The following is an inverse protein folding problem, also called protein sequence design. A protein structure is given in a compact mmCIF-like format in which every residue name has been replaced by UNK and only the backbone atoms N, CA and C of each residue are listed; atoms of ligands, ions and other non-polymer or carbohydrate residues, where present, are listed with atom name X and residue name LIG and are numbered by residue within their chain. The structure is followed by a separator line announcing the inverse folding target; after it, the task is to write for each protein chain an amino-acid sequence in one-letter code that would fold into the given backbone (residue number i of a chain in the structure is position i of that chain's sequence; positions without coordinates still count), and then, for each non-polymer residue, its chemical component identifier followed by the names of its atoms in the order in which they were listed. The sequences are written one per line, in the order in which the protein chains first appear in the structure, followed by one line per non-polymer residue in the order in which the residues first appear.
data_IF_886916509814
#
_entry.id   IF_886916509814
#
_cell.length_a   1.000
_cell.length_b   1.000
_cell.length_c   1.000
_cell.angle_alpha   90.00
_cell.angle_beta   90.00
_cell.angle_gamma   90.00
#
_symmetry.space_group_name_H-M   'P 1'
#
loop_
_entity.id
_entity.type
_entity.pdbx_description
1 polymer ?
#
# COMPACT_ATOMS: atom_id res chain seq x y z
N UNK A 1 -7.92 -19.89 -10.50
CA UNK A 1 -7.36 -20.01 -9.01
C UNK A 1 -7.99 -19.39 -7.84
N UNK A 2 -8.51 -19.78 -6.59
CA UNK A 2 -8.74 -18.38 -6.29
C UNK A 2 -7.48 -18.18 -5.18
N UNK A 3 -6.94 -17.09 -5.37
CA UNK A 3 -5.97 -16.48 -4.26
C UNK A 3 -6.66 -16.01 -2.67
N UNK A 4 -5.99 -16.17 -1.71
CA UNK A 4 -6.62 -15.73 -0.34
C UNK A 4 -6.49 -13.94 -0.93
N UNK A 5 -8.04 -13.72 -0.11
CA UNK A 5 -7.29 -11.92 0.28
C UNK A 5 -8.83 -12.08 1.11
N UNK A 6 -8.54 -11.69 2.37
CA UNK A 6 -9.10 -11.28 3.66
C UNK A 6 -8.92 -9.87 3.94
N UNK A 7 -10.17 -9.19 3.88
CA UNK A 7 -9.99 -7.84 4.65
C UNK A 7 -10.68 -7.52 6.19
N UNK A 8 -10.33 -6.96 6.94
CA UNK A 8 -10.82 -7.19 8.16
C UNK A 8 -11.18 -6.31 9.02
N UNK A 9 -11.79 -5.98 9.93
CA UNK A 9 -11.85 -4.26 10.62
C UNK A 9 -12.02 -4.63 11.95
N UNK A 10 -11.01 -3.87 12.75
CA UNK A 10 -11.41 -4.31 14.03
C UNK A 10 -11.63 -2.62 15.07
N UNK A 11 -12.50 -2.74 15.11
CA UNK A 11 -12.87 -0.96 15.34
C UNK A 11 -12.19 -0.76 16.59
N UNK A 12 -12.53 -1.63 17.48
CA UNK A 12 -11.94 -1.38 19.29
C UNK A 12 -10.12 -1.17 19.24
N UNK A 13 -9.54 -2.28 18.21
CA UNK A 13 -8.26 -1.89 18.25
C UNK A 13 -7.96 -0.62 17.31
N UNK A 14 -8.61 0.15 16.82
CA UNK A 14 -8.52 0.84 15.24
C UNK A 14 -7.32 0.59 14.33
N UNK A 15 -8.04 -0.69 14.33
CA UNK A 15 -6.86 -1.38 13.08
C UNK A 15 -7.64 -2.21 11.84
N UNK A 16 -6.90 -2.37 10.79
CA UNK A 16 -7.60 -3.00 10.05
C UNK A 16 -6.19 -3.97 9.40
N UNK A 17 -6.74 -5.43 9.19
CA UNK A 17 -6.34 -6.70 9.09
C UNK A 17 -6.36 -6.76 7.36
N UNK A 18 -5.13 -7.38 6.44
CA UNK A 18 -5.77 -7.77 5.19
C UNK A 18 -4.41 -8.63 5.05
N UNK A 19 -4.94 -9.48 4.46
CA UNK A 19 -3.92 -10.74 3.76
C UNK A 19 -4.54 -11.00 2.47
N UNK A 20 -3.16 -10.61 1.52
CA UNK A 20 -3.51 -11.09 -0.03
C UNK A 20 -2.69 -12.26 -0.03
N UNK A 21 -2.13 -13.00 -0.91
CA UNK A 21 -1.92 -14.34 -2.11
C UNK A 21 -1.70 -13.47 -3.18
N UNK A 22 -0.30 -13.89 -3.56
CA UNK A 22 -0.47 -13.49 -4.58
C UNK A 22 0.90 -14.61 -5.52
N UNK A 23 0.01 -14.91 -6.57
CA UNK A 23 0.61 -15.97 -7.62
C UNK A 23 2.16 -15.38 -8.33
N UNK A 24 3.21 -15.55 -7.69
CA UNK A 24 4.49 -14.41 -8.05
C UNK A 24 5.28 -14.70 -7.22
N UNK A 25 6.84 -14.66 -7.21
CA UNK A 25 7.67 -15.12 -5.91
C UNK A 25 8.29 -14.22 -5.12
N UNK A 26 8.63 -14.30 -4.04
CA UNK A 26 8.82 -13.37 -3.18
C UNK A 26 9.31 -12.15 -3.57
N UNK A 27 10.79 -12.15 -4.43
CA UNK A 27 11.47 -11.03 -4.90
C UNK A 27 10.79 -10.50 -5.65
N UNK A 28 9.30 -10.92 -6.35
CA UNK A 28 8.83 -10.06 -7.29
C UNK A 28 7.92 -9.09 -6.46
N UNK A 29 7.36 -9.81 -5.19
CA UNK A 29 6.30 -9.17 -4.58
C UNK A 29 7.02 -7.91 -3.93
N UNK A 30 8.23 -7.99 -3.40
CA UNK A 30 8.76 -7.55 -2.41
C UNK A 30 8.74 -6.47 -3.16
N UNK A 31 10.27 -6.28 -4.81
CA UNK A 31 9.52 -5.37 -5.20
C UNK A 31 9.13 -4.34 -5.77
N UNK A 32 7.53 -5.13 -6.02
CA UNK A 32 6.33 -4.19 -6.27
C UNK A 32 6.05 -3.00 -5.13
N UNK A 33 6.23 -3.54 -3.79
CA UNK A 33 6.12 -2.68 -2.77
C UNK A 33 6.82 -1.69 -2.30
N UNK A 34 7.98 -1.69 -3.16
CA UNK A 34 9.20 -1.20 -2.39
C UNK A 34 10.62 -0.12 -4.00
N UNK A 35 9.79 -0.30 -5.13
CA UNK A 35 10.26 0.39 -5.98
C UNK A 35 9.34 1.28 -6.38
N UNK A 36 9.31 2.57 -6.78
CA UNK A 36 8.32 3.38 -7.13
C UNK A 36 8.11 3.46 -8.92
N UNK A 37 9.14 3.04 -9.96
CA UNK A 37 8.56 2.56 -10.83
C UNK A 37 7.14 1.34 -10.88
N UNK A 38 7.45 1.07 -10.01
CA UNK A 38 6.43 -0.73 -9.96
C UNK A 38 5.00 -0.21 -9.19
N UNK A 39 5.20 0.67 -8.23
CA UNK A 39 3.83 1.73 -7.29
C UNK A 39 3.89 1.77 -8.01
N UNK A 40 4.08 2.85 -9.31
CA UNK A 40 2.87 3.64 -9.41
C UNK A 40 2.26 3.21 -10.67
N UNK A 41 2.59 1.92 -10.73
CA UNK A 41 1.74 1.08 -11.76
C UNK A 41 0.25 0.53 -11.66
N UNK A 42 0.10 0.36 -10.15
CA UNK A 42 -0.95 -0.27 -9.33
C UNK A 42 -1.56 0.73 -7.93
N UNK A 43 -0.70 1.03 -7.38
CA UNK A 43 -0.94 1.34 -6.21
C UNK A 43 -2.23 2.44 -6.25
N UNK A 44 -2.76 3.34 -6.87
CA UNK A 44 -3.68 3.97 -7.23
C UNK A 44 -5.10 3.44 -8.22
N UNK A 45 -5.92 3.76 -7.20
CA UNK A 45 -7.49 3.06 -8.45
C UNK A 45 -7.60 3.69 -9.13
N UNK A 46 -8.17 2.91 -10.32
CA UNK A 46 -8.07 3.59 -11.58
C UNK A 46 -10.12 4.65 -11.00
N UNK A 47 -9.71 5.35 -11.97
CA UNK A 47 -9.14 5.89 -12.98
C UNK A 47 -7.88 6.82 -12.62
N UNK A 48 -7.84 6.97 -11.12
CA UNK A 48 -6.24 7.69 -10.66
C UNK A 48 -5.04 7.28 -11.04
N UNK A 49 -4.01 8.27 -11.15
CA UNK A 49 -2.84 7.01 -11.41
C UNK A 49 -1.75 7.64 -10.34
N UNK A 50 -0.85 7.31 -9.95
CA UNK A 50 0.16 7.43 -9.02
C UNK A 50 1.25 8.12 -9.59
N UNK A 51 1.75 9.06 -9.03
CA UNK A 51 3.12 9.82 -10.07
C UNK A 51 3.84 9.84 -8.36
N UNK A 52 5.48 9.08 -8.67
CA UNK A 52 6.04 9.34 -7.25
C UNK A 52 7.23 10.54 -7.44
N UNK A 53 7.23 11.15 -6.64
CA UNK A 53 7.83 12.49 -6.57
C UNK A 53 9.68 12.10 -6.19
N UNK A 54 9.36 11.52 -4.96
CA UNK A 54 10.92 11.16 -4.37
C UNK A 54 10.56 9.99 -3.66
N UNK A 55 11.44 9.06 -3.69
CA UNK A 55 11.55 7.49 -2.91
C UNK A 55 12.65 7.59 -2.14
N UNK A 56 13.11 7.12 -1.39
CA UNK A 56 14.28 6.62 -0.68
C UNK A 56 14.12 5.78 -0.07
N UNK A 57 13.78 4.10 -0.13
CA UNK A 57 13.45 2.86 0.42
C UNK A 57 14.64 2.40 1.62
N UNK A 58 14.64 3.16 3.05
CA UNK A 58 15.48 3.04 3.69
C UNK A 58 14.61 3.29 4.98
N UNK A 59 15.27 2.88 6.08
CA UNK A 59 15.23 3.57 7.53
C UNK A 59 15.13 4.91 7.67
N UNK A 60 14.21 5.74 7.88
CA UNK A 60 14.56 6.62 8.12
C UNK A 60 14.34 7.84 6.81
N UNK A 61 13.76 7.20 5.25
CA UNK A 61 13.54 7.85 4.16
C UNK A 61 11.97 7.63 4.45
N UNK A 62 11.61 8.21 2.82
CA UNK A 62 10.69 8.36 2.71
C UNK A 62 10.09 8.32 0.89
N UNK A 63 8.75 8.21 0.74
CA UNK A 63 8.21 7.90 -0.19
C UNK A 63 7.06 9.43 -0.33
N UNK A 64 7.75 10.01 -1.52
CA UNK A 64 6.36 11.09 -1.19
C UNK A 64 5.86 11.10 -2.85
N UNK A 65 4.52 11.23 -2.86
CA UNK A 65 3.79 10.94 -4.26
C UNK A 65 2.48 11.70 -4.20
N UNK A 66 1.88 11.76 -5.79
CA UNK A 66 0.45 11.90 -5.37
C UNK A 66 -0.56 10.82 -5.99
N UNK A 67 -1.32 10.82 -6.00
CA UNK A 67 -2.24 10.22 -6.98
C UNK A 67 -3.02 11.50 -7.83
N UNK A 68 -2.78 11.55 -9.32
CA UNK A 68 -3.50 12.25 -9.97
C UNK A 68 -5.17 11.62 -10.62
N UNK A 69 -6.10 12.73 -10.30
CA UNK A 69 -7.31 12.05 -11.30
C UNK A 69 -7.01 12.14 -12.85
N UNK A 70 -8.09 11.69 -13.32
CA UNK A 70 -8.11 12.21 -15.16
C UNK A 70 -8.12 13.80 -15.60
N UNK A 71 -8.97 14.44 -14.38
CA UNK A 71 -8.65 15.75 -14.70
C UNK A 71 -7.83 16.96 -14.44
N UNK A 72 -6.77 15.91 -13.38
CA UNK A 72 -5.71 16.83 -12.96
C UNK A 72 -5.49 17.24 -12.31
N UNK A 73 -6.52 16.56 -11.04
CA UNK A 73 -6.73 16.46 -9.79
C UNK A 73 -4.70 16.15 -8.98
N UNK A 74 -4.64 16.94 -7.96
CA UNK A 74 -3.59 15.99 -7.44
C UNK A 74 -4.06 15.85 -5.52
N UNK A 75 -4.03 14.63 -5.47
CA UNK A 75 -3.61 14.13 -3.79
C UNK A 75 -2.27 13.63 -3.48
N UNK A 76 -1.60 14.25 -2.86
CA UNK A 76 -0.53 14.19 -1.84
C UNK A 76 -0.66 13.12 -0.73
N UNK A 77 0.16 12.29 -0.85
CA UNK A 77 0.41 11.78 0.28
C UNK A 77 2.02 11.21 0.47
N UNK A 78 2.47 10.72 2.23
CA UNK A 78 3.93 10.50 2.23
C UNK A 78 3.46 9.41 3.10
N UNK A 79 4.93 8.77 2.66
CA UNK A 79 4.96 7.63 3.57
C UNK A 79 6.68 7.05 4.30
N UNK A 80 6.40 7.51 5.46
CA UNK A 80 7.89 7.35 6.38
C UNK A 80 7.82 6.19 6.79
N UNK A 81 9.51 5.30 6.23
CA UNK A 81 10.07 4.01 6.59
C UNK A 81 10.44 4.22 8.21
N UNK A 82 9.76 3.15 8.56
CA UNK A 82 10.72 3.00 10.29
C UNK A 82 11.38 2.07 10.16
N UNK A 83 11.27 0.97 9.79
CA UNK A 83 11.71 -0.99 10.00
C UNK A 83 11.71 -1.23 8.82
N UNK A 84 12.96 -1.52 8.29
CA UNK A 84 13.39 -2.95 6.89
C UNK A 84 13.61 -3.59 7.30
N UNK A 85 13.32 -5.08 6.76
CA UNK A 85 14.08 -6.18 7.00
C UNK A 85 13.76 -6.97 5.46
N UNK A 86 14.77 -6.75 4.76
CA UNK A 86 14.61 -7.49 3.66
C UNK A 86 13.61 -8.27 3.23
N UNK A 87 12.76 -8.22 2.15
CA UNK A 87 12.33 -9.52 1.76
C UNK A 87 11.12 -10.13 2.60
N UNK A 88 11.47 -9.34 4.08
CA UNK A 88 10.22 -10.33 4.95
C UNK A 88 9.93 -8.98 5.80
N UNK A 89 9.70 -8.01 6.30
CA UNK A 89 9.09 -6.82 6.77
C UNK A 89 9.20 -5.60 6.41
N UNK A 90 8.50 -4.73 6.19
CA UNK A 90 9.16 -3.26 6.88
C UNK A 90 7.86 -2.66 7.35
N UNK A 91 8.10 -1.86 8.10
CA UNK A 91 6.70 -0.50 8.22
C UNK A 91 7.29 0.78 7.86
N UNK A 92 6.17 1.86 7.95
CA UNK A 92 6.03 3.04 7.43
C UNK A 92 4.71 3.54 8.15
N UNK A 93 5.14 4.88 8.42
CA UNK A 93 4.20 6.00 8.69
C UNK A 93 3.33 6.64 7.58
N UNK A 94 1.94 6.90 7.56
CA UNK A 94 1.37 6.63 6.13
C UNK A 94 0.61 8.17 6.50
N UNK A 95 0.29 8.91 5.53
CA UNK A 95 -0.30 10.46 6.00
C UNK A 95 -0.78 10.65 4.24
N UNK A 96 -1.78 11.24 4.73
CA UNK A 96 -2.34 12.54 3.22
C UNK A 96 -0.99 13.79 3.65
N UNK A 97 -0.60 14.77 2.48
CA UNK A 97 -0.04 15.56 2.70
C UNK A 97 0.15 16.93 2.00
N UNK A 98 0.07 18.20 2.33
CA UNK A 98 0.59 19.21 1.21
C UNK A 98 1.48 18.85 0.18
N UNK A 99 1.70 19.38 -0.56
CA UNK A 99 2.60 19.86 -2.03
C UNK A 99 4.14 19.80 -1.41
N UNK A 100 4.08 20.50 -0.18
CA UNK A 100 5.37 21.11 0.82
C UNK A 100 5.64 19.34 1.15
N UNK A 101 5.11 18.70 1.42
CA UNK A 101 5.35 17.51 2.00
C UNK A 101 4.85 17.55 3.70
N UNK A 102 3.85 18.12 3.63
CA UNK A 102 3.10 18.25 5.51
C UNK A 102 2.49 17.29 5.35
N UNK A 103 2.59 16.46 6.44
CA UNK A 103 1.17 15.23 6.59
C UNK A 103 0.29 16.05 7.05
N UNK A 104 -1.12 15.21 6.98
CA UNK A 104 -2.17 16.24 7.59
C UNK A 104 -2.20 15.05 8.88
N UNK A 105 -2.30 15.16 9.83
CA UNK A 105 -2.81 14.13 10.86
C UNK A 105 -3.95 14.47 11.79
N UNK A 106 -4.37 13.23 11.93
CA UNK A 106 -3.96 11.94 12.30
C UNK A 106 -3.98 11.15 10.88
N UNK A 107 -2.71 10.29 11.41
CA UNK A 107 -2.02 9.28 9.64
C UNK A 107 -2.00 7.75 10.30
N UNK A 108 -1.63 7.12 10.19
CA UNK A 108 -1.57 5.42 10.09
C UNK A 108 -0.54 4.40 10.62
N UNK A 109 -0.12 3.91 10.82
CA UNK A 109 1.24 2.58 11.08
C UNK A 109 0.88 2.01 9.92
N UNK A 110 1.70 1.50 9.27
CA UNK A 110 1.64 0.35 8.61
C UNK A 110 2.72 -0.75 8.26
N UNK A 111 2.47 -2.12 9.02
CA UNK A 111 3.18 -3.03 8.46
C UNK A 111 3.28 -4.13 7.83
N UNK A 112 4.09 -4.57 7.01
CA UNK A 112 3.99 -5.43 5.85
C UNK A 112 4.82 -6.24 6.10
N UNK A 113 4.41 -7.64 6.25
CA UNK A 113 4.91 -9.01 6.47
C UNK A 113 4.71 -9.78 5.07
N UNK A 114 5.88 -10.34 4.36
CA UNK A 114 5.80 -11.20 3.51
C UNK A 114 5.94 -12.30 3.73
N UNK A 115 5.38 -13.92 3.51
CA UNK A 115 6.00 -15.28 3.11
C UNK A 115 5.95 -15.53 2.04
N UNK A 116 6.85 -16.63 1.94
CA UNK A 116 6.43 -17.81 0.64
C UNK A 116 6.00 -18.92 1.08
N UNK A 117 5.04 -19.50 -0.18
CA UNK A 117 4.56 -20.82 0.43
C UNK A 117 4.16 -21.10 -0.74
N UNK A 118 4.63 -22.48 -1.29
CA UNK A 118 3.94 -23.41 -2.40
C UNK A 118 4.22 -22.39 -3.76
N UNK A 119 5.15 -21.57 -3.81
CA UNK A 119 5.77 -20.59 -4.98
C UNK A 119 4.90 -19.45 -5.05
N UNK A 120 4.13 -19.19 -3.87
CA UNK A 120 3.05 -18.19 -3.88
C UNK A 120 3.63 -16.88 -2.76
N UNK A 121 2.78 -16.05 -3.24
CA UNK A 121 3.46 -15.11 -1.85
C UNK A 121 2.17 -14.10 -1.31
N UNK A 122 2.64 -14.64 0.12
CA UNK A 122 1.33 -13.91 1.01
C UNK A 122 1.84 -12.82 1.65
N UNK A 123 0.47 -11.61 1.80
CA UNK A 123 1.44 -10.74 2.52
C UNK A 123 0.10 -9.88 3.53
N UNK A 124 0.25 -9.72 4.37
CA UNK A 124 -0.07 -9.47 5.47
C UNK A 124 0.77 -7.74 5.98
N UNK A 125 -1.30 -7.52 5.81
CA UNK A 125 -0.89 -5.66 5.92
C UNK A 125 -1.48 -5.26 7.31
N UNK A 126 -0.80 -5.10 8.34
CA UNK A 126 -1.47 -4.44 9.36
C UNK A 126 -1.44 -2.86 9.31
N UNK A 127 -2.71 -2.08 9.27
CA UNK A 127 -2.86 -0.48 9.39
C UNK A 127 -3.65 0.20 10.79
N UNK A 128 -3.05 0.48 11.90
CA UNK A 128 -2.77 1.37 12.97
C UNK A 128 -3.56 2.70 12.81
N UNK A 129 -4.30 3.16 13.17
CA UNK A 129 -4.92 4.26 13.00
C UNK A 129 -5.08 4.88 14.28
N UNK A 130 -4.33 6.17 14.43
CA UNK A 130 -4.27 6.64 15.83
C UNK A 130 -5.83 7.43 15.83
N UNK A 131 -6.85 7.74 14.98
CA UNK A 131 -8.04 8.02 15.34
C UNK A 131 -9.44 7.39 14.84
N UNK A 132 -9.88 6.48 15.65
CA UNK A 132 -11.47 5.58 15.08
C UNK A 132 -12.36 6.91 14.09
N UNK A 133 -12.71 7.80 14.61
CA UNK A 133 -13.10 8.71 13.80
C UNK A 133 -12.51 8.84 12.46
N UNK A 134 -11.36 9.17 12.20
CA UNK A 134 -10.70 9.45 10.20
C UNK A 134 -11.07 8.16 9.82
N UNK A 135 -10.42 6.65 10.70
CA UNK A 135 -10.89 5.03 10.05
C UNK A 135 -11.74 4.85 9.42
N UNK A 136 -12.82 5.00 10.47
CA UNK A 136 -13.99 4.98 9.84
C UNK A 136 -14.57 6.18 9.19
N UNK A 137 -14.30 7.44 8.61
CA UNK A 137 -14.43 7.87 7.46
C UNK A 137 -13.79 7.66 6.92
N UNK A 138 -12.75 6.77 6.18
CA UNK A 138 -11.87 6.85 5.13
C UNK A 138 -12.75 5.09 4.86
N UNK A 139 -13.42 4.27 5.22
CA UNK A 139 -13.88 3.16 4.84
C UNK A 139 -15.05 3.46 4.64
N UNK A 140 -16.05 5.03 4.78
CA UNK A 140 -17.06 5.46 4.38
C UNK A 140 -16.95 5.98 2.94
N UNK A 141 -15.73 6.37 3.00
CA UNK A 141 -15.20 7.19 1.58
C UNK A 141 -14.80 6.10 0.71
N UNK A 142 -15.06 4.85 0.76
CA UNK A 142 -14.72 3.82 0.09
C UNK A 142 -13.04 3.52 -0.44
N UNK A 143 -12.33 3.49 0.95
CA UNK A 143 -11.16 2.84 1.11
C UNK A 143 -10.98 1.28 1.12
N UNK A 144 -12.23 0.59 1.15
CA UNK A 144 -11.98 -0.71 1.40
C UNK A 144 -11.79 -1.33 0.09
N UNK A 145 -12.92 -0.55 -0.85
CA UNK A 145 -13.35 -0.88 -2.64
C UNK A 145 -11.84 -0.44 -2.79
N UNK A 146 -11.27 0.75 -2.91
CA UNK A 146 -10.26 1.37 -3.50
C UNK A 146 -9.01 0.58 -3.72
N UNK A 147 -8.73 -0.11 -2.04
CA UNK A 147 -8.09 -1.12 -1.57
C UNK A 147 -7.42 -2.25 -2.40
N UNK A 148 -8.95 -2.98 -2.67
CA UNK A 148 -9.33 -4.25 -3.14
C UNK A 148 -8.64 -3.68 -5.00
N UNK A 149 -9.45 -2.89 -5.10
CA UNK A 149 -8.97 -2.19 -6.46
C UNK A 149 -7.58 -2.18 -6.72
N UNK A 150 -6.97 -1.52 -6.14
CA UNK A 150 -5.48 -1.71 -5.85
C UNK A 150 -4.38 -2.93 -6.39
N UNK A 151 -5.22 -4.16 -5.32
CA UNK A 151 -4.53 -5.64 -5.26
C UNK A 151 -4.58 -5.81 -6.52
N UNK A 152 -6.14 -6.28 -6.36
CA UNK A 152 -6.42 -6.12 -8.23
C UNK A 152 -5.20 -6.03 -9.56
N UNK A 153 -4.76 -4.57 -9.20
CA UNK A 153 -4.30 -3.71 -10.18
C UNK A 153 -2.62 -5.24 -9.95
N UNK A 154 -2.35 -4.93 -9.22
CA UNK A 154 -0.89 -5.40 -8.57
C UNK A 154 -0.92 -7.04 -9.15
N UNK A 155 -1.98 -7.84 -9.29
CA UNK A 155 -2.36 -9.29 -9.47
C UNK A 155 -1.93 -9.42 -11.07
N UNK A 156 -3.05 -8.36 -11.61
CA UNK A 156 -2.66 -8.19 -12.87
C UNK A 156 -1.30 -7.48 -13.42
N UNK A 157 -0.55 -7.09 -13.26
CA UNK A 157 0.56 -6.67 -13.15
C UNK A 157 1.79 -7.59 -13.09
N UNK A 158 1.72 -8.06 -11.95
CA UNK A 158 2.72 -9.29 -11.79
C UNK A 158 2.24 -10.26 -12.20
N UNK A 159 1.05 -11.22 -13.06
CA UNK A 159 0.48 -11.82 -14.14
C UNK A 159 1.82 -11.47 -15.30
N UNK A 160 1.60 -9.97 -15.77
CA UNK A 160 2.68 -9.83 -16.72
C UNK A 160 4.01 -10.05 -16.61
N UNK A 161 4.91 -9.66 -15.61
CA UNK A 161 6.11 -9.58 -15.36
C UNK A 161 6.52 -11.07 -14.85
N UNK A 162 5.82 -11.89 -14.52
CA UNK A 162 5.83 -13.04 -13.88
C UNK A 162 5.98 -14.40 -14.89
N UNK A 163 5.55 -13.74 -15.84
CA UNK A 163 5.28 -14.91 -16.69
C UNK A 163 6.65 -14.19 -17.68
N UNK A 164 7.22 -13.59 -17.47
CA UNK A 164 8.60 -13.42 -18.83
C UNK A 164 9.71 -14.09 -17.77
#
# INVERSE_FOLDING_TARGET
MNLLFDFTVDKAAKTVFITREFDADLSLVWDAFTTAEILDQWVAPKPWTSKTKFMDFKVGGRRFYAMVSPEGQERWAIQKYTSISPKTNFKMFNAFADKDENPELPGSDWDYTFSEQNGKTIVHITIYNESLARMEKMIEMGFTEGFKMSMNNLENLLAGLWKK
#
